data_IF_960036039041
#
_entry.id   IF_960036039041
#
_cell.length_a   1.000
_cell.length_b   1.000
_cell.length_c   1.000
_cell.angle_alpha   90.00
_cell.angle_beta   90.00
_cell.angle_gamma   90.00
#
_symmetry.space_group_name_H-M   'P 1'
#
loop_
_entity.id
_entity.type
_entity.pdbx_description
1 polymer ?
#
# COMPACT_ATOMS: atom_id res chain seq x y z
N UNK A 1 -0.37 15.10 -20.22
CA UNK A 1 0.53 14.47 -20.23
C UNK A 1 1.50 14.44 -18.43
N UNK A 2 1.86 13.74 -18.46
CA UNK A 2 2.81 13.19 -17.32
C UNK A 2 2.22 13.22 -15.98
N UNK A 3 0.74 12.57 -16.24
CA UNK A 3 0.35 12.20 -15.02
C UNK A 3 0.24 10.75 -14.93
N UNK A 4 0.81 10.29 -13.86
CA UNK A 4 1.30 8.60 -13.64
C UNK A 4 -0.15 8.05 -13.20
N UNK A 5 -0.50 6.82 -13.75
CA UNK A 5 -1.23 6.29 -13.37
C UNK A 5 -1.36 5.02 -12.26
N UNK A 6 -0.05 5.46 -12.06
CA UNK A 6 0.78 4.08 -10.74
C UNK A 6 0.33 4.67 -9.24
N UNK A 7 -0.64 3.81 -8.66
CA UNK A 7 -1.87 3.44 -7.49
C UNK A 7 -0.49 3.24 -6.60
N UNK A 8 -0.87 3.51 -5.28
CA UNK A 8 0.39 3.26 -3.62
C UNK A 8 -1.15 2.22 -3.15
N UNK A 9 -0.49 0.91 -3.12
CA UNK A 9 -1.52 0.10 -2.11
C UNK A 9 -1.46 -0.58 -0.70
N UNK A 10 -1.76 -0.25 0.45
CA UNK A 10 -2.18 0.16 1.52
C UNK A 10 -2.08 -1.33 1.72
N UNK A 11 -1.33 -1.79 2.90
CA UNK A 11 -0.70 -3.42 3.19
C UNK A 11 -1.58 -4.17 3.76
N UNK A 12 -3.09 -3.56 3.91
CA UNK A 12 -3.65 -4.55 4.21
C UNK A 12 -4.50 -4.95 3.05
N UNK A 13 -4.51 -3.83 1.91
CA UNK A 13 -4.72 -3.94 0.86
C UNK A 13 -4.49 -5.18 0.02
N UNK A 14 -3.06 -5.19 -0.11
CA UNK A 14 -2.26 -6.51 -0.70
C UNK A 14 -2.39 -7.63 -0.26
N UNK A 15 -2.67 -7.45 1.07
CA UNK A 15 -3.15 -8.84 1.72
C UNK A 15 -4.23 -9.33 1.17
N UNK A 16 -5.83 -8.55 1.09
CA UNK A 16 -6.85 -8.98 0.55
C UNK A 16 -6.45 -9.37 -1.04
N UNK A 17 -5.73 -8.49 -1.50
CA UNK A 17 -5.94 -8.78 -2.99
C UNK A 17 -5.26 -10.62 -3.30
N UNK A 18 -4.37 -10.77 -2.29
CA UNK A 18 -3.54 -12.11 -2.80
C UNK A 18 -5.00 -13.19 -2.38
N UNK A 19 -5.40 -12.95 -1.06
CA UNK A 19 -5.74 -14.16 0.08
C UNK A 19 -7.27 -13.87 0.50
N UNK A 20 -8.20 -12.86 0.01
CA UNK A 20 -9.23 -12.45 0.44
C UNK A 20 -10.37 -11.25 -0.36
N UNK A 21 -10.09 -11.24 -1.36
CA UNK A 21 -10.85 -10.39 -2.74
C UNK A 21 -11.96 -10.16 -1.99
N UNK A 22 -12.55 -10.69 -1.22
CA UNK A 22 -13.69 -10.63 -0.94
C UNK A 22 -14.01 -9.05 -0.40
N UNK A 23 -13.19 -8.80 0.57
CA UNK A 23 -12.93 -7.56 1.54
C UNK A 23 -12.89 -6.40 0.57
N UNK A 24 -12.58 -6.47 -0.60
CA UNK A 24 -12.38 -5.47 -1.57
C UNK A 24 -13.30 -4.63 -2.01
N UNK A 25 -13.82 -3.36 -2.28
CA UNK A 25 -14.65 -2.65 -2.53
C UNK A 25 -15.03 -3.12 -4.20
N UNK A 26 -15.81 -2.60 -4.61
CA UNK A 26 -16.21 -2.33 -5.91
C UNK A 26 -15.35 -1.14 -6.86
N UNK A 27 -15.21 -0.18 -5.84
CA UNK A 27 -14.60 1.06 -6.32
C UNK A 27 -12.95 0.75 -6.58
N UNK A 28 -12.40 -0.06 -4.97
CA UNK A 28 -11.12 -0.46 -5.52
C UNK A 28 -10.49 -1.50 -6.36
N UNK A 29 -11.66 -2.50 -6.47
CA UNK A 29 -11.30 -3.41 -7.52
C UNK A 29 -11.26 -3.32 -8.75
N UNK A 30 -12.15 -2.27 -9.40
CA UNK A 30 -12.27 -1.48 -10.62
C UNK A 30 -10.91 -0.69 -10.76
N UNK A 31 -10.80 -0.26 -9.73
CA UNK A 31 -9.11 1.08 -10.43
C UNK A 31 -8.21 0.06 -10.21
N UNK A 32 -7.90 -1.24 -9.56
CA UNK A 32 -6.54 -2.03 -9.35
C UNK A 32 -6.73 -2.35 -10.90
N UNK A 33 -7.79 -2.78 -11.19
CA UNK A 33 -7.97 -3.51 -12.65
C UNK A 33 -7.57 -2.27 -13.60
N UNK A 34 -8.09 -1.08 -14.02
CA UNK A 34 -7.53 -0.50 -14.45
C UNK A 34 -6.30 -0.19 -14.78
N UNK A 35 -5.81 0.40 -13.19
CA UNK A 35 -3.92 0.80 -12.77
C UNK A 35 -3.61 -0.87 -13.70
N UNK A 36 -3.55 -1.73 -13.86
CA UNK A 36 -3.06 -3.40 -14.42
C UNK A 36 -3.13 -3.17 -15.94
N UNK A 37 -4.36 -2.80 -16.61
CA UNK A 37 -4.74 -2.89 -17.22
C UNK A 37 -4.53 -1.87 -18.51
N UNK A 38 -4.52 -0.57 -18.23
CA UNK A 38 -4.14 0.53 -18.82
C UNK A 38 -3.59 1.79 -18.29
N UNK A 39 -2.70 1.56 -16.76
CA UNK A 39 -1.97 2.40 -16.26
C UNK A 39 -0.50 1.99 -15.78
N UNK A 40 0.24 2.47 -15.19
CA UNK A 40 1.63 2.21 -14.83
C UNK A 40 1.50 1.38 -13.37
N UNK A 41 0.22 0.47 -13.40
CA UNK A 41 0.61 -0.67 -12.36
C UNK A 41 0.66 -0.40 -11.17
N UNK A 42 0.56 -1.32 -10.04
CA UNK A 42 0.16 -0.89 -8.76
C UNK A 42 1.72 -0.91 -7.87
N UNK A 43 2.25 -0.01 -7.03
CA UNK A 43 3.25 0.58 -5.94
C UNK A 43 2.78 -0.67 -4.85
N UNK A 44 3.67 -0.41 -3.75
CA UNK A 44 3.94 -0.78 -2.28
C UNK A 44 5.22 0.35 -1.79
N UNK A 45 4.83 0.26 -0.75
CA UNK A 45 6.26 0.80 0.35
C UNK A 45 7.01 -0.37 0.21
N UNK A 46 8.26 -0.11 0.66
CA UNK A 46 9.32 -0.95 1.20
C UNK A 46 8.67 -1.77 2.82
N UNK A 47 8.11 -0.71 3.14
CA UNK A 47 7.71 -1.53 4.41
C UNK A 47 6.23 -2.39 4.27
N UNK A 48 5.58 -1.75 3.64
CA UNK A 48 4.62 -3.05 3.01
C UNK A 48 5.19 -4.50 2.75
N UNK A 49 6.86 -5.07 2.45
CA UNK A 49 6.91 -6.13 2.26
C UNK A 49 7.14 -6.78 3.71
N UNK A 50 7.56 -5.89 4.74
CA UNK A 50 8.32 -6.39 6.16
C UNK A 50 6.84 -6.27 6.68
N UNK A 51 5.67 -5.62 6.76
CA UNK A 51 4.33 -6.01 7.55
C UNK A 51 3.67 -7.41 6.78
N UNK A 52 3.91 -7.49 5.51
CA UNK A 52 2.96 -8.82 4.96
C UNK A 52 3.86 -9.66 5.73
N UNK A 53 5.02 -9.85 5.24
CA UNK A 53 6.52 -10.94 6.10
C UNK A 53 6.59 -10.90 7.68
N UNK A 54 5.81 -10.05 8.17
CA UNK A 54 5.60 -9.95 9.45
C UNK A 54 4.23 -11.10 10.28
N UNK A 55 3.28 -10.59 8.98
CA UNK A 55 1.74 -11.45 9.47
C UNK A 55 1.95 -12.69 9.06
N UNK A 56 2.95 -13.03 8.08
CA UNK A 56 2.93 -14.21 7.72
C UNK A 56 3.80 -15.48 8.20
N UNK A 57 5.00 -14.86 9.53
CA UNK A 57 5.20 -15.32 10.19
C UNK A 57 4.56 -15.52 11.50
N UNK A 58 3.77 -14.59 12.17
CA UNK A 58 2.94 -15.01 13.10
C UNK A 58 1.99 -15.81 12.87
N UNK A 59 1.67 -16.41 11.75
CA UNK A 59 0.56 -17.47 11.67
C UNK A 59 -0.81 -16.83 10.72
N UNK A 60 -0.50 -15.29 10.32
CA UNK A 60 -1.88 -15.00 10.13
C UNK A 60 -2.13 -15.23 8.88
N UNK A 61 -1.09 -15.44 7.64
CA UNK A 61 -1.20 -16.00 6.81
C UNK A 61 -0.61 -17.39 6.39
N UNK A 62 -1.12 -18.76 5.48
CA UNK A 62 -0.95 -19.49 5.07
C UNK A 62 -0.47 -19.49 4.20
N UNK A 63 1.09 -19.67 3.77
CA UNK A 63 1.88 -19.87 2.79
C UNK A 63 2.21 -21.75 2.61
N UNK A 64 2.09 -21.91 1.20
CA UNK A 64 2.24 -22.81 1.02
C UNK A 64 3.44 -23.15 0.42
N UNK A 65 4.28 -21.93 0.34
CA UNK A 65 5.96 -21.84 0.06
C UNK A 65 6.93 -21.66 1.18
N UNK A 66 8.12 -21.28 0.88
CA UNK A 66 8.76 -20.26 2.10
C UNK A 66 8.16 -18.99 1.80
N UNK A 67 9.09 -18.50 3.03
CA UNK A 67 8.71 -16.97 3.38
C UNK A 67 9.19 -16.33 2.34
N UNK A 68 10.94 -16.51 2.33
CA UNK A 68 11.05 -15.61 0.86
C UNK A 68 10.78 -16.04 -0.57
N UNK A 69 10.31 -16.77 -1.02
CA UNK A 69 10.08 -17.05 -1.99
C UNK A 69 8.63 -16.18 -2.21
N UNK A 70 7.57 -16.01 -1.27
CA UNK A 70 6.60 -15.36 -0.95
C UNK A 70 6.73 -13.77 -1.07
N UNK A 71 8.04 -13.47 -0.37
CA UNK A 71 7.52 -12.17 -0.50
C UNK A 71 8.73 -11.67 -1.99
N UNK A 72 9.58 -12.24 -2.47
CA UNK A 72 10.01 -12.41 -4.17
C UNK A 72 8.59 -12.07 -5.14
N UNK A 73 7.47 -12.75 -4.95
CA UNK A 73 6.92 -13.01 -5.39
C UNK A 73 5.82 -11.33 -5.06
N UNK A 74 5.71 -11.06 -4.12
CA UNK A 74 4.91 -9.68 -3.94
C UNK A 74 6.11 -8.29 -4.73
N UNK A 75 7.22 -8.89 -4.74
CA UNK A 75 8.20 -7.95 -4.68
C UNK A 75 8.05 -7.57 -6.99
N UNK A 76 7.97 -8.55 -7.00
CA UNK A 76 8.01 -9.15 -8.85
C UNK A 76 6.67 -8.65 -9.14
N UNK A 77 5.62 -8.50 -8.43
CA UNK A 77 3.91 -7.75 -8.67
C UNK A 77 4.13 -6.57 -8.30
N UNK A 78 5.12 -6.05 -7.79
CA UNK A 78 4.23 -4.22 -7.61
C UNK A 78 5.74 -3.09 -7.70
N UNK A 79 5.23 -1.98 -8.33
CA UNK A 79 6.84 -1.38 -8.03
C UNK A 79 6.74 -1.12 -6.73
N UNK A 80 8.11 -1.25 -6.37
CA UNK A 80 8.48 -1.22 -4.53
C UNK A 80 9.05 0.37 -4.83
N UNK A 81 8.43 1.00 -3.93
CA UNK A 81 8.94 2.26 -3.96
C UNK A 81 9.68 2.11 -2.37
N UNK A 82 11.34 3.03 -2.67
CA UNK A 82 12.10 2.86 -1.04
C UNK A 82 11.44 4.00 -0.33
N UNK A 83 11.64 3.67 1.16
CA UNK A 83 11.47 4.63 2.40
C UNK A 83 12.76 5.91 2.06
N UNK A 84 12.08 6.90 1.56
CA UNK A 84 13.43 8.12 1.43
C UNK A 84 13.44 9.10 2.72
N UNK A 85 14.66 9.73 3.26
CA UNK A 85 14.30 10.51 3.60
C UNK A 85 13.51 11.73 3.57
N UNK A 86 12.86 12.11 2.72
CA UNK A 86 11.72 12.89 2.21
C UNK A 86 10.93 12.45 2.44
N UNK A 87 10.10 11.03 2.24
CA UNK A 87 9.04 10.77 3.24
C UNK A 87 8.74 10.32 4.50
N UNK A 88 10.26 10.29 5.30
CA UNK A 88 10.58 9.97 6.79
C UNK A 88 10.23 11.36 7.69
N UNK A 89 10.80 12.34 6.49
CA UNK A 89 10.33 13.65 7.37
C UNK A 89 9.45 13.96 7.36
N UNK A 90 8.35 13.72 5.86
CA UNK A 90 6.87 13.85 6.00
C UNK A 90 6.04 13.27 7.29
N UNK A 91 6.61 12.08 6.84
CA UNK A 91 5.45 11.50 7.91
C UNK A 91 5.72 11.81 9.85
N UNK A 92 7.01 11.99 10.04
CA UNK A 92 6.67 12.95 11.50
C UNK A 92 6.19 14.03 11.48
N UNK A 93 6.29 14.70 10.39
CA UNK A 93 5.19 16.07 10.56
C UNK A 93 3.57 15.78 10.59
N UNK A 94 3.23 14.24 10.29
CA UNK A 94 1.96 14.18 10.08
C UNK A 94 1.07 14.69 11.23
N UNK A 95 -0.11 15.60 11.13
CA UNK A 95 -0.96 15.47 11.95
C UNK A 95 -1.52 14.38 13.34
N UNK A 96 -1.69 14.34 14.15
CA UNK A 96 -2.37 13.69 15.23
C UNK A 96 -3.76 13.23 14.95
N UNK A 97 -4.44 13.34 13.68
CA UNK A 97 -5.16 13.02 13.04
C UNK A 97 -5.27 11.92 12.23
N UNK A 98 -4.35 11.88 11.40
CA UNK A 98 -3.19 10.32 11.13
C UNK A 98 -2.81 9.71 11.99
N UNK A 99 -3.29 8.00 12.01
CA UNK A 99 -2.61 7.02 12.38
C UNK A 99 -1.38 6.88 12.79
N UNK A 100 -0.90 6.47 13.92
CA UNK A 100 0.20 6.82 15.18
C UNK A 100 1.03 6.16 14.57
N UNK A 101 0.43 4.64 14.15
CA UNK A 101 1.61 3.72 13.55
C UNK A 101 2.50 3.93 12.58
N UNK A 102 3.99 4.06 12.79
CA UNK A 102 4.64 3.89 11.68
C UNK A 102 4.67 4.06 10.89
N UNK A 103 4.19 2.58 10.23
CA UNK A 103 3.97 2.46 8.91
C UNK A 103 3.05 2.77 8.10
N UNK A 104 1.73 2.91 8.50
CA UNK A 104 0.92 3.95 7.73
C UNK A 104 1.36 5.50 7.62
N UNK A 105 2.25 5.86 8.75
CA UNK A 105 2.63 7.19 8.62
C UNK A 105 3.37 6.97 6.85
N UNK A 106 4.76 6.23 7.35
CA UNK A 106 5.43 5.91 6.05
C UNK A 106 4.92 5.94 4.64
N UNK A 107 3.99 5.35 4.82
CA UNK A 107 2.85 4.75 3.43
C UNK A 107 2.36 6.31 3.04
N UNK A 108 1.35 6.50 3.71
CA UNK A 108 0.76 7.93 3.36
C UNK A 108 1.75 8.96 3.01
N UNK A 109 2.70 9.15 3.71
CA UNK A 109 3.87 9.95 3.35
C UNK A 109 4.63 10.16 2.00
N UNK A 110 4.93 8.77 1.58
CA UNK A 110 5.12 8.08 0.35
C UNK A 110 4.38 8.52 -0.96
N UNK A 111 2.86 8.45 -0.52
CA UNK A 111 2.46 8.45 -1.04
C UNK A 111 2.09 9.80 -1.70
N UNK A 112 2.36 11.32 -0.85
CA UNK A 112 1.75 12.58 -0.94
C UNK A 112 3.75 12.69 -1.77
N UNK A 113 4.56 12.39 -1.11
CA UNK A 113 5.96 12.61 -2.03
C UNK A 113 6.21 12.21 -3.65
N UNK A 114 5.61 11.45 -3.82
CA UNK A 114 5.42 10.57 -4.91
C UNK A 114 4.47 11.18 -6.06
N UNK A 115 3.14 11.74 -5.19
CA UNK A 115 1.82 12.30 -6.10
C UNK A 115 1.15 11.34 -6.07
N UNK A 116 1.17 10.05 -5.59
CA UNK A 116 0.12 8.73 -5.49
C UNK A 116 -1.62 9.04 -5.15
N UNK A 117 -1.88 8.46 -5.67
CA UNK A 117 -3.27 8.16 -4.75
C UNK A 117 -3.42 6.54 -3.68
N UNK A 118 -3.58 6.56 -2.28
CA UNK A 118 -3.39 5.40 -1.90
C UNK A 118 -5.05 4.55 -1.62
N UNK A 119 -4.96 3.04 -2.14
CA UNK A 119 -5.65 2.21 -1.85
C UNK A 119 -6.08 1.56 -0.67
N UNK A 120 -6.79 2.53 0.03
CA UNK A 120 -7.29 2.00 1.63
C UNK A 120 -8.13 1.83 2.19
N UNK A 121 -8.44 0.42 2.91
CA UNK A 121 -9.91 0.76 3.37
C UNK A 121 -10.24 1.36 4.77
N UNK A 122 -8.67 1.84 5.13
CA UNK A 122 -8.68 2.61 6.52
C UNK A 122 -9.47 3.96 6.96
N UNK A 123 -10.17 3.52 7.87
CA UNK A 123 -11.29 4.96 8.23
C UNK A 123 -10.75 6.22 8.63
N UNK A 124 -9.58 5.85 9.08
CA UNK A 124 -8.71 7.35 9.79
C UNK A 124 -8.06 7.90 8.87
N UNK A 125 -7.63 7.00 8.08
CA UNK A 125 -6.62 7.34 6.73
C UNK A 125 -7.46 7.90 5.51
N UNK A 126 -9.15 7.47 5.13
CA UNK A 126 -9.20 8.25 4.75
C UNK A 126 -10.21 9.70 4.89
N UNK A 127 -10.26 9.56 6.70
CA UNK A 127 -11.04 10.58 7.48
C UNK A 127 -10.45 12.02 7.03
N UNK A 128 -9.04 11.68 7.39
CA UNK A 128 -7.99 12.34 7.86
C UNK A 128 -7.96 13.80 6.30
N UNK A 129 -8.32 13.10 5.04
CA UNK A 129 -8.04 13.51 4.05
C UNK A 129 -6.70 14.57 3.70
N UNK A 130 -5.33 14.08 4.37
CA UNK A 130 -4.55 14.03 4.11
C UNK A 130 -3.46 13.88 2.81
N UNK A 131 -4.04 12.34 2.54
CA UNK A 131 -3.70 11.63 1.35
C UNK A 131 -4.93 11.40 0.57
N UNK A 132 -5.18 11.30 -0.48
CA UNK A 132 -5.97 11.16 -1.37
C UNK A 132 -6.08 9.60 -1.51
N UNK A 133 -7.37 8.95 -0.95
CA UNK A 133 -7.07 7.94 -1.14
C UNK A 133 -8.44 7.45 -2.06
N UNK A 134 -8.09 6.04 -1.98
CA UNK A 134 -9.45 5.11 -3.27
C UNK A 134 -10.10 4.35 -2.19
N UNK A 135 -11.12 4.03 -1.71
CA UNK A 135 -11.97 2.67 -1.74
C UNK A 135 -13.30 2.50 -2.19
#
# INVERSE_FOLDING_TARGET
MGQTLLILVDTHVVVWLAFDQKQMSKKARATIDEARNLGDGLAISDITILEVGTLASRGRIQLGISLESFLQEIEARFVVLPITGRACARAIGFPASYPKDPADRIIGATALVEGLSLITADREIRRSRLVPTIW
#
